data_IF_371863939176
#
_entry.id   IF_371863939176
#
_cell.length_a   1.000
_cell.length_b   1.000
_cell.length_c   1.000
_cell.angle_alpha   90.00
_cell.angle_beta   90.00
_cell.angle_gamma   90.00
#
_symmetry.space_group_name_H-M   'P 1'
#
loop_
_entity.id
_entity.type
_entity.pdbx_description
1 polymer ?
#
# COMPACT_ATOMS: atom_id res chain seq x y z
N UNK A 1 5.17 19.36 2.78
CA UNK A 1 5.48 18.35 2.19
C UNK A 1 5.77 17.34 1.56
N UNK A 2 4.73 18.06 -0.09
CA UNK A 2 5.64 17.63 -0.83
C UNK A 2 6.84 17.48 -1.76
N UNK A 3 7.05 18.65 -1.26
CA UNK A 3 8.52 19.62 -1.84
C UNK A 3 9.97 18.74 -1.27
N UNK A 4 9.45 18.40 0.06
CA UNK A 4 10.53 17.67 0.90
C UNK A 4 10.92 15.69 0.47
N UNK A 5 9.60 15.69 -0.26
CA UNK A 5 9.85 14.34 -0.63
C UNK A 5 10.26 13.82 -1.73
N UNK A 6 10.04 14.99 -2.54
CA UNK A 6 10.54 15.75 -3.84
C UNK A 6 11.93 15.41 -3.47
N UNK A 7 12.59 16.18 -2.91
CA UNK A 7 13.81 16.49 -3.03
C UNK A 7 14.70 15.19 -2.34
N UNK A 8 14.05 14.34 -1.23
CA UNK A 8 14.44 13.13 -0.99
C UNK A 8 14.49 12.01 -2.38
N UNK A 9 13.71 12.23 -3.13
CA UNK A 9 13.75 11.18 -4.60
C UNK A 9 15.04 12.11 -5.45
N UNK A 10 15.25 12.84 -5.64
CA UNK A 10 15.76 14.02 -5.81
C UNK A 10 17.78 13.76 -6.03
N UNK A 11 17.87 13.19 -4.89
CA UNK A 11 19.20 12.67 -3.96
C UNK A 11 19.17 11.59 -3.74
N UNK A 12 19.19 10.54 -4.64
CA UNK A 12 19.57 9.15 -4.77
C UNK A 12 19.49 8.53 -3.37
N UNK A 13 18.12 7.65 -3.22
CA UNK A 13 18.15 7.93 -1.71
C UNK A 13 18.68 6.14 -1.41
N UNK A 14 18.28 5.96 -0.27
CA UNK A 14 19.19 4.89 0.57
C UNK A 14 18.53 3.60 0.27
N UNK A 15 18.41 2.91 -0.06
CA UNK A 15 18.09 1.36 -0.05
C UNK A 15 17.73 0.77 1.43
N UNK A 16 16.53 2.12 2.39
CA UNK A 16 16.48 1.48 3.27
C UNK A 16 14.96 1.77 3.95
N UNK A 17 14.65 1.54 5.16
CA UNK A 17 12.93 1.46 5.28
C UNK A 17 12.64 3.48 5.31
N UNK A 18 13.81 3.96 4.91
CA UNK A 18 13.58 5.65 5.05
C UNK A 18 12.58 5.82 3.12
N UNK A 19 13.64 4.83 2.19
CA UNK A 19 12.56 4.73 0.86
C UNK A 19 11.30 4.22 0.76
N UNK A 20 10.91 3.52 2.05
CA UNK A 20 9.09 2.77 1.95
C UNK A 20 8.31 4.08 2.49
N UNK A 21 9.08 4.70 3.13
CA UNK A 21 8.41 5.55 4.32
C UNK A 21 8.19 6.54 3.37
N UNK A 22 9.07 6.96 2.40
CA UNK A 22 9.14 7.86 1.66
C UNK A 22 7.93 8.02 0.37
N UNK A 23 7.20 6.52 -0.27
CA UNK A 23 6.73 5.85 -0.83
C UNK A 23 5.19 5.88 0.05
N UNK A 24 5.19 5.66 0.93
CA UNK A 24 3.70 5.63 1.96
C UNK A 24 3.31 7.12 1.86
N UNK A 25 4.75 7.83 2.31
CA UNK A 25 3.84 9.66 2.67
C UNK A 25 3.51 9.94 1.12
N UNK A 26 3.61 9.42 0.14
CA UNK A 26 3.51 9.81 -1.39
C UNK A 26 2.21 9.56 -1.98
N UNK A 27 1.71 8.39 -1.17
CA UNK A 27 0.69 7.14 -1.30
C UNK A 27 -0.39 8.42 -1.01
N UNK A 28 -0.29 8.85 0.44
CA UNK A 28 -1.03 10.03 1.55
C UNK A 28 -0.88 11.17 0.83
N UNK A 29 0.13 11.59 0.39
CA UNK A 29 -0.55 12.96 -0.36
C UNK A 29 -1.32 12.67 -1.61
N UNK A 30 -1.24 11.77 -2.33
CA UNK A 30 -2.61 11.30 -3.40
C UNK A 30 -3.76 10.62 -2.89
N UNK A 31 -3.79 10.45 -1.76
CA UNK A 31 -5.24 9.89 -1.03
C UNK A 31 -6.00 10.43 -1.39
N UNK A 32 -7.38 9.67 -2.05
CA UNK A 32 -9.00 10.15 -2.46
C UNK A 32 -9.30 10.50 -1.40
N UNK A 33 -9.75 11.60 -1.63
CA UNK A 33 -10.71 12.40 -0.58
C UNK A 33 -11.95 12.22 -0.81
N UNK A 34 -12.28 11.67 -2.30
CA UNK A 34 -13.55 11.20 -2.50
C UNK A 34 -13.93 10.11 -4.08
N UNK A 35 -14.72 9.79 -3.81
CA UNK A 35 -15.06 8.21 -5.22
C UNK A 35 -15.19 8.89 -6.42
N UNK A 36 -15.05 10.54 -6.44
CA UNK A 36 -15.28 10.61 -7.88
C UNK A 36 -13.78 10.99 -8.89
N UNK A 37 -12.41 10.92 -8.01
CA UNK A 37 -11.38 10.59 -8.49
C UNK A 37 -10.73 9.39 -8.42
N UNK A 38 -10.93 8.45 -9.21
CA UNK A 38 -10.59 7.09 -9.28
C UNK A 38 -9.07 7.09 -9.58
N UNK A 39 -8.79 8.02 -10.47
CA UNK A 39 -7.20 7.85 -10.77
C UNK A 39 -6.03 8.84 -9.72
N UNK A 40 -6.46 9.04 -8.49
CA UNK A 40 -6.15 9.46 -7.42
C UNK A 40 -5.82 8.17 -6.66
N UNK A 41 -6.82 7.21 -6.83
CA UNK A 41 -6.44 5.92 -5.62
C UNK A 41 -5.82 5.22 -6.80
N UNK A 42 -5.79 4.92 -8.24
CA UNK A 42 -4.65 4.50 -8.93
C UNK A 42 -2.95 5.16 -8.83
N UNK A 43 -2.87 5.91 -8.50
CA UNK A 43 -1.27 6.55 -8.64
C UNK A 43 -1.16 6.53 -6.79
N UNK A 44 -2.13 6.62 -5.89
CA UNK A 44 -1.51 6.33 -4.35
C UNK A 44 -1.61 4.68 -4.38
N UNK A 45 -2.63 3.86 -4.81
CA UNK A 45 -1.88 2.87 -5.26
C UNK A 45 -0.62 2.05 -5.61
N UNK A 46 -0.24 2.89 -6.60
CA UNK A 46 0.98 2.71 -7.66
C UNK A 46 2.28 3.02 -6.27
N UNK A 47 2.28 3.85 -5.38
CA UNK A 47 3.18 4.16 -4.62
C UNK A 47 3.21 2.99 -3.80
N UNK A 48 1.63 2.73 -2.93
CA UNK A 48 2.00 1.71 -1.96
C UNK A 48 2.49 0.18 -2.34
N UNK A 49 2.69 -0.21 -3.46
CA UNK A 49 2.83 -1.26 -4.36
C UNK A 49 4.50 -1.14 -4.77
N UNK A 50 4.87 -0.27 -5.12
CA UNK A 50 6.32 -0.08 -4.66
C UNK A 50 6.77 -0.10 -3.13
N UNK A 51 6.32 0.49 -1.96
CA UNK A 51 6.71 0.07 -0.76
C UNK A 51 6.54 -1.50 -0.54
N UNK A 52 5.43 -2.05 -0.94
CA UNK A 52 5.08 -3.58 -0.66
C UNK A 52 6.42 -4.67 -0.94
N UNK A 53 6.83 -3.62 -2.58
CA UNK A 53 7.66 -4.56 -3.26
C UNK A 53 9.09 -4.33 -3.04
N UNK A 54 9.03 -3.20 -2.21
CA UNK A 54 10.97 -3.23 -1.36
C UNK A 54 10.82 -3.25 -0.52
N UNK A 55 9.51 -3.33 0.72
CA UNK A 55 9.34 -4.04 1.87
C UNK A 55 9.84 -5.87 2.01
N UNK A 56 8.97 -6.03 0.85
CA UNK A 56 9.07 -7.53 0.94
C UNK A 56 10.09 -8.36 0.59
N UNK A 57 10.89 -7.61 0.07
CA UNK A 57 12.48 -8.51 0.23
C UNK A 57 13.31 -8.53 1.31
N UNK A 58 12.80 -7.98 2.17
CA UNK A 58 13.78 -8.02 3.61
C UNK A 58 12.68 -7.88 5.23
N UNK A 59 12.46 -9.39 5.54
CA UNK A 59 11.87 -9.03 6.85
C UNK A 59 11.52 -8.19 7.85
N UNK A 60 12.76 -7.61 7.71
CA UNK A 60 13.00 -6.40 8.55
C UNK A 60 11.84 -5.26 8.63
N UNK A 61 11.26 -5.37 7.47
CA UNK A 61 10.30 -4.08 6.83
C UNK A 61 9.24 -4.39 6.66
N UNK A 62 9.11 -6.31 7.03
CA UNK A 62 7.22 -6.68 7.19
C UNK A 62 6.59 -5.40 7.94
N UNK A 63 6.78 -4.84 9.12
CA UNK A 63 5.70 -3.62 9.40
C UNK A 63 5.33 -2.59 8.68
N UNK A 64 6.16 -2.26 7.47
CA UNK A 64 5.94 -1.12 6.29
C UNK A 64 5.06 -2.26 5.44
N UNK A 65 4.86 -3.28 5.26
CA UNK A 65 4.16 -3.87 4.63
C UNK A 65 2.60 -3.71 5.23
N UNK A 66 2.31 -4.38 6.60
CA UNK A 66 1.41 -3.72 7.03
C UNK A 66 0.53 -2.44 7.16
N UNK A 67 1.72 -1.47 7.66
CA UNK A 67 1.50 -0.07 6.98
C UNK A 67 0.77 0.40 6.06
N UNK A 68 1.21 -0.05 4.57
CA UNK A 68 0.76 -0.23 3.63
C UNK A 68 -0.45 -0.35 3.49
N UNK A 69 -0.93 -1.96 3.65
CA UNK A 69 -2.25 -2.67 3.67
C UNK A 69 -3.36 -1.29 4.49
N UNK A 70 -2.52 -1.18 5.50
CA UNK A 70 -4.01 -0.27 6.85
C UNK A 70 -4.15 1.34 5.74
N UNK A 71 -3.17 1.61 5.24
CA UNK A 71 -3.14 3.05 4.05
C UNK A 71 -3.88 2.40 3.50
N UNK A 72 -4.32 1.25 2.54
CA UNK A 72 -5.09 1.12 1.21
C UNK A 72 -6.23 0.89 1.59
N UNK A 73 -6.50 0.49 3.07
CA UNK A 73 -7.99 0.39 3.11
C UNK A 73 -8.66 1.36 3.49
N UNK A 74 -7.81 2.62 3.98
CA UNK A 74 -8.20 3.70 4.34
C UNK A 74 -8.82 4.37 2.97
N UNK A 75 -7.89 4.26 1.69
CA UNK A 75 -8.09 5.01 0.91
C UNK A 75 -9.18 4.13 -0.11
N UNK A 76 -9.74 2.95 -0.02
CA UNK A 76 -10.70 2.55 -0.27
C UNK A 76 -12.31 2.69 0.43
N UNK A 77 -12.18 3.19 1.47
CA UNK A 77 -13.34 3.61 2.05
C UNK A 77 -14.14 4.69 1.60
N UNK A 78 -14.07 5.71 0.69
CA UNK A 78 -14.89 6.59 -0.18
C UNK A 78 -15.43 5.51 -1.18
N UNK A 79 -14.77 4.80 -1.78
CA UNK A 79 -15.41 3.92 -2.74
C UNK A 79 -15.82 2.80 -2.81
N UNK A 80 -16.63 2.26 -1.33
CA UNK A 80 -17.44 0.92 -0.73
C UNK A 80 -18.96 1.02 -1.30
N UNK A 81 -18.89 2.74 -2.18
CA UNK A 81 -20.37 3.12 -2.53
C UNK A 81 -20.47 2.07 -3.41
N UNK A 82 -21.76 1.52 -4.01
CA UNK A 82 -22.38 0.48 -4.97
C UNK A 82 -21.47 0.72 -6.19
N UNK A 83 -21.82 2.44 -6.97
CA UNK A 83 -21.07 2.08 -8.29
C UNK A 83 -19.36 2.34 -8.14
N UNK A 84 -18.64 2.23 -6.95
CA UNK A 84 -17.30 2.52 -7.45
C UNK A 84 -16.73 1.39 -7.18
N UNK A 85 -17.10 -0.12 -6.69
CA UNK A 85 -16.40 -1.27 -6.11
C UNK A 85 -15.77 -1.86 -7.34
N UNK A 86 -15.88 -1.51 -8.42
CA UNK A 86 -14.92 -2.35 -9.60
C UNK A 86 -13.57 -1.48 -9.97
N UNK A 87 -13.21 -0.60 -9.60
CA UNK A 87 -12.35 0.64 -9.76
C UNK A 87 -11.74 0.07 -8.01
N UNK A 88 -11.97 -0.74 -6.81
CA UNK A 88 -11.58 -1.32 -6.14
C UNK A 88 -10.91 -2.99 -6.49
N UNK A 89 -11.82 -3.43 -7.20
CA UNK A 89 -11.34 -4.86 -7.61
C UNK A 89 -9.71 -5.16 -8.03
N UNK A 90 -9.57 -4.33 -8.92
CA UNK A 90 -8.33 -4.34 -9.55
C UNK A 90 -7.18 -3.99 -8.77
N UNK A 91 -7.17 -3.05 -8.22
CA UNK A 91 -6.12 -2.67 -7.23
C UNK A 91 -6.09 -3.59 -5.71
N UNK A 92 -7.41 -4.07 -5.29
CA UNK A 92 -7.20 -4.88 -4.07
C UNK A 92 -6.50 -6.27 -4.52
N UNK A 93 -7.10 -6.84 -5.86
CA UNK A 93 -6.39 -8.33 -6.30
C UNK A 93 -4.80 -7.66 -6.54
N UNK A 94 -4.28 -7.08 -6.85
CA UNK A 94 -2.67 -6.35 -6.80
C UNK A 94 -1.93 -6.43 -5.55
N UNK A 95 -2.80 -5.58 -4.49
CA UNK A 95 -2.31 -5.97 -2.98
C UNK A 95 -2.36 -6.91 -2.55
N UNK A 96 -3.45 -7.67 -2.61
CA UNK A 96 -3.43 -8.96 -2.22
C UNK A 96 -2.47 -10.08 -2.48
N UNK A 97 -2.32 -10.04 -3.74
CA UNK A 97 -1.13 -10.61 -4.54
C UNK A 97 -0.18 -10.47 -4.01
N UNK A 98 0.21 -9.17 -3.89
CA UNK A 98 1.69 -8.76 -3.26
C UNK A 98 2.32 -9.46 -1.46
N UNK A 99 1.17 -9.08 -1.14
CA UNK A 99 1.05 -9.79 0.17
C UNK A 99 0.89 -11.79 0.02
N UNK A 100 0.10 -12.43 -0.51
CA UNK A 100 0.19 -13.32 -0.33
C UNK A 100 1.52 -13.95 -0.94
N UNK A 101 2.66 -13.47 -1.94
CA UNK A 101 3.97 -13.31 -1.95
C UNK A 101 4.82 -13.30 -0.93
N UNK A 102 4.24 -12.85 0.06
CA UNK A 102 5.44 -13.03 1.45
C UNK A 102 4.67 -13.96 2.47
N UNK A 103 3.33 -14.27 2.87
CA UNK A 103 3.27 -15.45 3.10
C UNK A 103 3.58 -16.73 2.74
N UNK A 104 3.70 -16.69 1.62
CA UNK A 104 4.50 -18.43 1.09
C UNK A 104 5.94 -18.41 1.43
N UNK A 105 6.60 -17.32 2.11
CA UNK A 105 7.99 -17.59 2.47
C UNK A 105 7.57 -17.79 4.21
N UNK A 106 7.27 -18.77 4.51
CA UNK A 106 7.44 -19.20 6.02
C UNK A 106 8.12 -18.35 7.11
N UNK A 107 7.73 -17.61 7.69
CA UNK A 107 8.13 -16.73 8.81
C UNK A 107 7.22 -16.01 9.58
N UNK A 108 6.47 -17.40 10.18
CA UNK A 108 6.21 -17.02 11.82
C UNK A 108 4.68 -15.64 12.23
N UNK A 109 4.20 -15.26 10.65
CA UNK A 109 3.77 -13.99 11.06
C UNK A 109 2.10 -14.18 9.94
N UNK A 110 1.89 -15.38 10.13
CA UNK A 110 0.33 -16.43 9.52
C UNK A 110 -0.85 -15.63 10.21
N UNK A 111 -0.47 -14.94 11.62
CA UNK A 111 -1.80 -15.41 12.42
C UNK A 111 -1.96 -13.68 12.14
N UNK A 112 -1.43 -12.39 11.90
CA UNK A 112 -1.46 -11.26 11.25
C UNK A 112 -1.53 -10.68 9.63
N UNK A 113 -1.18 -11.91 9.12
CA UNK A 113 -1.49 -11.08 7.66
C UNK A 113 -3.15 -11.91 7.44
N UNK A 114 -3.55 -13.49 7.92
CA UNK A 114 -4.87 -13.80 7.75
C UNK A 114 -5.87 -12.91 8.58
N UNK A 115 -5.56 -12.04 9.37
CA UNK A 115 -6.67 -10.78 9.80
C UNK A 115 -6.27 -9.57 8.82
N UNK A 116 -5.47 -9.27 8.10
CA UNK A 116 -5.69 -8.57 7.26
C UNK A 116 -6.21 -9.10 5.69
N UNK A 117 -6.22 -10.26 5.82
CA UNK A 117 -6.91 -11.10 4.19
C UNK A 117 -8.69 -11.48 4.87
N UNK A 118 -8.82 -11.53 6.21
CA UNK A 118 -9.87 -11.33 6.43
C UNK A 118 -10.37 -10.55 6.36
N UNK A 119 -10.06 -9.18 6.63
CA UNK A 119 -10.55 -7.86 6.97
C UNK A 119 -10.80 -7.21 5.16
N UNK A 120 -10.48 -8.17 4.34
CA UNK A 120 -10.90 -7.44 2.59
C UNK A 120 -11.73 -8.29 2.39
N UNK A 121 -12.27 -8.98 2.64
CA UNK A 121 -12.77 -10.40 2.01
C UNK A 121 -14.72 -10.28 2.74
N UNK A 122 -14.86 -9.60 3.82
CA UNK A 122 -15.79 -9.32 4.52
C UNK A 122 -16.58 -8.06 3.93
#
# INVERSE_FOLDING_TARGET
MDDCIKMFFLKTPPSNQFLCRAYLCQAQLNAPTSSKNPEQLDKAVEYLLKAINFAKKNPRYYFLVYNASVLYWQFCRPFLKPNYRQYMAKSLHQVVKALDDIDDKDYGCESTINDVSNFFFF
#
